data_IF_846090462445
#
_entry.id   IF_846090462445
#
_cell.length_a   1.000
_cell.length_b   1.000
_cell.length_c   1.000
_cell.angle_alpha   90.00
_cell.angle_beta   90.00
_cell.angle_gamma   90.00
#
_symmetry.space_group_name_H-M   'P 1'
#
loop_
_entity.id
_entity.type
_entity.pdbx_description
1 polymer ?
#
# COMPACT_ATOMS: atom_id res chain seq x y z
N UNK A 1 -85.08 -11.98 -20.74
CA UNK A 1 -83.73 -11.34 -21.78
C UNK A 1 -82.69 -10.72 -20.86
N UNK A 2 -81.66 -11.46 -20.42
CA UNK A 2 -80.82 -11.46 -19.32
C UNK A 2 -79.79 -10.74 -20.30
N UNK A 3 -78.83 -9.85 -19.85
CA UNK A 3 -77.73 -8.93 -20.22
C UNK A 3 -76.54 -9.80 -19.58
N UNK A 4 -75.76 -9.99 -19.62
CA UNK A 4 -74.46 -10.58 -19.04
C UNK A 4 -73.54 -9.62 -19.39
N UNK A 5 -72.81 -8.57 -18.34
CA UNK A 5 -71.41 -7.87 -18.56
C UNK A 5 -70.15 -8.64 -18.34
N UNK A 6 -69.57 -8.78 -19.05
CA UNK A 6 -68.57 -9.06 -18.88
C UNK A 6 -67.57 -7.70 -17.95
N UNK A 7 -67.08 -7.56 -16.95
CA UNK A 7 -65.71 -6.75 -16.72
C UNK A 7 -64.44 -7.44 -16.89
N UNK A 8 -63.96 -6.65 -17.82
CA UNK A 8 -62.59 -6.77 -17.96
C UNK A 8 -61.71 -6.29 -17.10
N UNK A 9 -60.56 -7.32 -15.97
CA UNK A 9 -60.20 -6.69 -15.00
C UNK A 9 -58.41 -6.60 -16.05
N UNK A 10 -57.75 -5.27 -16.21
CA UNK A 10 -56.58 -5.30 -16.37
C UNK A 10 -55.98 -5.20 -15.02
N UNK A 11 -54.97 -6.04 -15.56
CA UNK A 11 -53.62 -6.55 -14.41
C UNK A 11 -52.64 -5.31 -15.11
N UNK A 12 -52.59 -4.52 -13.66
CA UNK A 12 -51.24 -3.63 -14.22
C UNK A 12 -49.88 -4.53 -13.65
N UNK A 13 -49.21 -4.79 -14.26
CA UNK A 13 -47.57 -5.48 -14.19
C UNK A 13 -46.75 -4.45 -14.03
N UNK A 14 -46.55 -3.79 -12.68
CA UNK A 14 -45.62 -2.90 -12.32
C UNK A 14 -44.30 -3.61 -12.11
N UNK A 15 -43.48 -3.65 -13.62
CA UNK A 15 -42.09 -4.23 -13.95
C UNK A 15 -41.26 -3.15 -12.91
N UNK A 16 -40.91 -3.73 -11.43
CA UNK A 16 -39.91 -3.32 -10.75
C UNK A 16 -38.72 -3.64 -10.52
N UNK A 17 -37.82 -3.22 -11.78
CA UNK A 17 -36.36 -3.51 -12.40
C UNK A 17 -35.75 -2.61 -12.59
N UNK A 18 -34.73 -2.40 -11.39
CA UNK A 18 -33.78 -1.46 -11.38
C UNK A 18 -33.02 -0.43 -10.36
N UNK A 19 -32.70 -1.77 -8.96
CA UNK A 19 -32.21 -0.41 -8.17
C UNK A 19 -30.64 -1.47 -7.42
N UNK A 20 -30.01 -2.26 -7.97
CA UNK A 20 -29.09 -3.18 -7.68
C UNK A 20 -27.93 -2.64 -8.22
N UNK A 21 -27.73 -1.17 -9.40
CA UNK A 21 -26.94 -1.16 -9.76
C UNK A 21 -25.87 0.36 -9.33
N UNK A 22 -26.09 1.20 -8.41
CA UNK A 22 -25.60 2.10 -7.53
C UNK A 22 -25.06 2.35 -5.86
N UNK A 23 -24.60 0.96 -5.64
CA UNK A 23 -24.10 0.55 -4.25
C UNK A 23 -23.01 0.26 -4.32
N UNK A 24 -22.21 -0.35 -5.45
CA UNK A 24 -20.86 -0.54 -5.85
C UNK A 24 -19.76 0.65 -6.13
N UNK A 25 -20.28 1.55 -6.13
CA UNK A 25 -19.63 2.86 -7.03
C UNK A 25 -18.92 3.87 -5.53
N UNK A 26 -18.92 3.74 -4.65
CA UNK A 26 -18.13 4.58 -3.87
C UNK A 26 -17.33 3.76 -2.43
N UNK A 27 -16.94 2.66 -2.86
CA UNK A 27 -15.60 2.18 -1.98
C UNK A 27 -14.35 2.92 -2.52
N UNK A 28 -13.98 3.67 -1.20
CA UNK A 28 -12.82 4.50 -1.43
C UNK A 28 -11.32 3.66 -1.19
N UNK A 29 -10.34 3.82 -2.00
CA UNK A 29 -9.10 2.97 -1.87
C UNK A 29 -8.11 4.07 -0.93
N UNK A 30 -7.62 2.88 -0.06
CA UNK A 30 -6.46 4.20 0.57
C UNK A 30 -5.20 4.18 -0.12
N UNK A 31 -4.45 4.98 -0.31
CA UNK A 31 -3.85 5.11 -1.60
C UNK A 31 -2.43 6.07 -0.88
N UNK A 32 -1.30 4.96 -0.22
CA UNK A 32 -0.54 6.38 -0.04
C UNK A 32 0.75 7.19 -1.26
N UNK A 33 0.96 8.53 -0.94
CA UNK A 33 1.73 9.04 -1.90
C UNK A 33 2.48 9.84 -1.28
N UNK A 34 3.99 8.92 -1.33
CA UNK A 34 5.30 9.43 -1.14
C UNK A 34 5.88 10.30 -2.22
N UNK A 35 6.07 12.06 -1.61
CA UNK A 35 6.92 12.76 -2.52
C UNK A 35 8.25 13.02 -2.22
N UNK A 36 9.58 12.78 -2.75
CA UNK A 36 10.52 12.96 -2.76
C UNK A 36 11.52 13.70 -3.75
N UNK A 37 12.59 14.41 -3.60
CA UNK A 37 13.31 15.06 -4.40
C UNK A 37 13.16 13.79 -5.93
N UNK A 38 13.13 12.93 -5.76
CA UNK A 38 13.71 12.11 -7.67
C UNK A 38 11.93 12.14 -8.00
N UNK A 39 10.99 12.52 -7.17
CA UNK A 39 9.33 12.63 -7.76
C UNK A 39 8.25 11.95 -6.89
N UNK A 40 7.15 11.66 -7.36
CA UNK A 40 6.78 10.96 -6.66
C UNK A 40 5.53 9.44 -6.78
N UNK A 41 5.70 8.67 -5.46
CA UNK A 41 5.44 7.27 -5.94
C UNK A 41 4.06 6.53 -5.24
N UNK A 42 3.15 6.57 -5.61
CA UNK A 42 2.05 6.12 -5.13
C UNK A 42 2.07 4.25 -5.01
N UNK A 43 0.98 4.02 -3.81
CA UNK A 43 1.37 2.66 -3.77
C UNK A 43 -0.36 2.32 -2.94
N UNK A 44 -0.61 1.53 -3.13
CA UNK A 44 -2.40 1.10 -2.50
C UNK A 44 -1.61 0.08 -1.34
N UNK A 45 -2.23 0.09 -0.20
CA UNK A 45 -1.93 -0.80 1.18
C UNK A 45 -3.67 -2.07 0.95
N UNK A 46 -2.75 -3.67 1.20
CA UNK A 46 -3.78 -4.13 1.38
C UNK A 46 -4.54 -4.64 2.18
N UNK A 47 -5.94 -5.29 1.94
CA UNK A 47 -6.88 -5.91 3.13
C UNK A 47 -6.55 -6.65 3.54
N UNK A 48 -5.51 -8.00 2.81
CA UNK A 48 -5.38 -8.77 3.54
C UNK A 48 -4.12 -8.63 4.61
N UNK A 49 -4.09 -7.49 4.95
CA UNK A 49 -2.82 -7.51 6.19
C UNK A 49 -3.13 -6.23 6.96
N UNK A 50 -4.36 -5.85 7.51
CA UNK A 50 -4.76 -5.10 8.01
C UNK A 50 -4.36 -4.16 9.40
N UNK A 51 -3.55 -5.18 10.34
CA UNK A 51 -2.75 -4.72 11.33
C UNK A 51 -1.68 -3.49 10.87
N UNK A 52 -1.09 -4.31 9.62
CA UNK A 52 -0.01 -3.13 8.68
C UNK A 52 -0.84 -2.14 8.10
N UNK A 53 -1.44 -2.20 7.48
CA UNK A 53 -2.00 -1.36 6.92
C UNK A 53 -2.26 -0.02 7.82
N UNK A 54 -3.03 -0.38 9.03
CA UNK A 54 -3.78 0.86 9.53
C UNK A 54 -2.56 1.22 10.87
N UNK A 55 -1.71 0.62 10.54
CA UNK A 55 -0.18 1.46 11.46
C UNK A 55 0.19 2.08 10.56
N UNK A 56 0.40 1.39 9.58
CA UNK A 56 0.78 2.91 8.54
C UNK A 56 0.05 4.27 7.85
N UNK A 57 -0.95 3.74 7.88
CA UNK A 57 -1.73 4.98 7.86
C UNK A 57 -2.17 5.99 9.22
N UNK A 58 -1.73 5.56 10.34
CA UNK A 58 -1.87 6.08 11.16
C UNK A 58 -0.39 6.90 11.45
N UNK A 59 0.95 6.09 11.44
CA UNK A 59 2.02 6.61 11.18
C UNK A 59 2.40 7.58 10.35
N UNK A 60 1.36 7.67 8.67
CA UNK A 60 1.54 8.55 7.72
C UNK A 60 0.73 9.83 8.43
N UNK A 61 -0.57 9.94 9.06
CA UNK A 61 -1.80 11.14 9.30
C UNK A 61 -0.92 11.65 10.16
N UNK A 62 0.13 10.99 11.40
CA UNK A 62 0.78 11.50 12.68
C UNK A 62 2.01 12.28 12.05
N UNK A 63 2.38 12.24 10.79
CA UNK A 63 3.64 12.60 10.32
C UNK A 63 4.93 12.27 10.54
N UNK A 64 4.68 10.94 11.48
CA UNK A 64 5.89 10.39 11.68
C UNK A 64 7.12 10.08 10.66
N UNK A 65 6.52 10.35 9.65
CA UNK A 65 7.83 9.81 8.39
C UNK A 65 8.71 11.17 8.05
N UNK A 66 7.73 12.42 8.49
CA UNK A 66 8.34 13.72 7.41
C UNK A 66 9.85 14.05 8.21
N UNK A 67 10.29 13.18 9.78
CA UNK A 67 11.69 13.31 10.61
C UNK A 67 13.03 12.01 9.26
N UNK A 68 11.94 11.21 8.55
CA UNK A 68 13.11 10.29 8.25
C UNK A 68 12.90 9.92 6.81
N UNK A 69 14.38 9.50 6.00
CA UNK A 69 14.52 9.26 4.86
C UNK A 69 14.32 7.77 4.19
N UNK A 70 14.40 7.69 2.74
CA UNK A 70 15.43 6.41 2.30
C UNK A 70 16.50 6.26 2.46
N UNK A 71 16.93 5.57 3.62
CA UNK A 71 18.37 5.34 4.39
C UNK A 71 18.93 4.23 4.45
N UNK A 72 18.42 3.40 3.09
CA UNK A 72 19.42 2.34 2.76
C UNK A 72 18.58 2.05 1.18
N UNK A 73 19.33 2.24 0.32
CA UNK A 73 19.13 1.83 -1.16
C UNK A 73 20.16 0.77 -2.03
N UNK A 74 19.13 -0.18 -2.22
CA UNK A 74 20.23 -0.80 -3.22
C UNK A 74 19.72 -1.08 -4.81
N UNK A 75 20.79 -1.13 -5.28
CA UNK A 75 19.95 -1.50 -7.10
C UNK A 75 20.02 -3.10 -7.09
N UNK A 76 18.83 -3.02 -7.95
CA UNK A 76 18.33 -4.54 -8.14
C UNK A 76 17.72 -5.12 -6.75
N UNK A 77 17.76 -4.28 -5.98
CA UNK A 77 17.02 -4.84 -4.64
C UNK A 77 15.76 -4.53 -4.01
N UNK A 78 16.21 -3.13 -2.96
CA UNK A 78 15.06 -2.61 -2.22
C UNK A 78 15.52 -1.19 -2.14
N UNK A 79 14.62 -0.01 -2.38
CA UNK A 79 14.43 1.11 -1.56
C UNK A 79 14.11 1.04 -0.28
N UNK A 80 14.92 1.11 0.75
CA UNK A 80 14.32 0.97 2.44
C UNK A 80 14.04 2.56 3.19
N UNK A 81 13.24 2.91 3.89
CA UNK A 81 12.75 4.21 4.23
C UNK A 81 12.04 3.77 5.87
N UNK A 82 12.04 4.76 6.26
CA UNK A 82 10.98 4.91 7.69
C UNK A 82 12.35 4.79 8.93
N UNK A 83 11.90 4.34 9.93
CA UNK A 83 13.19 4.00 11.24
C UNK A 83 14.55 3.73 11.12
N UNK A 84 15.24 4.21 11.34
CA UNK A 84 16.51 3.09 11.34
C UNK A 84 16.78 1.81 11.36
N UNK A 85 17.80 1.15 10.75
CA UNK A 85 18.14 -0.10 11.16
C UNK A 85 19.01 -0.22 12.21
N UNK A 86 18.61 -0.35 13.23
CA UNK A 86 19.41 0.18 14.57
C UNK A 86 18.78 -0.82 15.69
N UNK A 87 19.28 -1.56 16.61
CA UNK A 87 18.98 -2.20 17.71
C UNK A 87 18.00 -0.90 18.25
N UNK A 88 18.38 -0.07 18.63
CA UNK A 88 17.13 1.06 19.32
C UNK A 88 16.05 1.22 18.72
N UNK A 89 16.45 1.57 17.17
CA UNK A 89 14.92 1.09 16.38
C UNK A 89 14.11 0.56 16.55
N UNK A 90 14.40 -0.61 17.00
CA UNK A 90 13.43 -1.94 16.55
C UNK A 90 13.15 -2.22 18.03
N UNK A 91 14.26 -2.13 19.24
CA UNK A 91 13.88 -2.89 20.40
C UNK A 91 12.65 -1.58 21.23
N UNK A 92 12.98 -0.66 21.04
CA UNK A 92 11.93 0.71 21.77
C UNK A 92 10.71 0.62 20.49
N UNK A 93 10.67 0.05 19.74
CA UNK A 93 9.30 0.47 18.38
C UNK A 93 8.27 -0.23 18.97
N UNK A 94 7.22 0.80 19.50
CA UNK A 94 5.85 0.78 20.13
C UNK A 94 5.12 -0.26 18.80
N UNK A 95 5.57 -0.09 17.76
CA UNK A 95 5.02 -0.36 16.64
C UNK A 95 5.23 -1.85 16.47
N UNK A 96 5.88 -2.75 16.91
CA UNK A 96 6.26 -4.25 16.12
C UNK A 96 4.47 -5.14 16.40
N UNK A 97 4.81 -5.22 14.84
CA UNK A 97 3.83 -6.05 14.82
C UNK A 97 3.44 -7.01 14.19
N UNK A 98 2.80 -8.58 14.13
CA UNK A 98 2.68 -9.18 14.06
C UNK A 98 2.79 -9.79 12.78
N UNK A 99 3.61 -10.88 12.59
CA UNK A 99 3.31 -10.99 10.83
C UNK A 99 2.09 -11.78 9.90
N UNK A 100 2.22 -10.92 9.31
CA UNK A 100 0.24 -10.70 8.32
C UNK A 100 0.99 -11.85 6.85
N UNK A 101 1.17 -12.51 6.77
CA UNK A 101 1.85 -13.35 5.60
C UNK A 101 0.38 -14.19 5.18
N UNK A 102 0.25 -13.96 3.66
CA UNK A 102 -0.55 -14.30 2.80
C UNK A 102 -0.16 -14.82 1.80
N UNK A 103 -0.89 -15.89 0.94
CA UNK A 103 -0.25 -16.80 -0.37
C UNK A 103 -0.06 -15.76 -1.62
N UNK A 104 -0.75 -14.63 -1.63
CA UNK A 104 -1.34 -14.16 -2.86
C UNK A 104 -0.14 -12.94 -2.76
N UNK A 105 0.35 -12.40 -1.84
CA UNK A 105 1.47 -11.53 -1.36
C UNK A 105 2.47 -11.59 -1.45
N UNK A 106 3.28 -11.19 -2.64
CA UNK A 106 4.59 -12.22 -3.09
C UNK A 106 5.47 -10.72 -3.16
N UNK A 107 6.72 -10.68 -2.54
CA UNK A 107 8.18 -9.65 -3.20
C UNK A 107 8.38 -9.68 -4.50
N UNK A 108 7.30 -9.53 -5.44
CA UNK A 108 6.88 -8.95 -6.80
C UNK A 108 7.87 -7.20 -6.90
N UNK A 109 7.75 -7.56 -7.94
CA UNK A 109 8.18 -5.70 -8.45
C UNK A 109 7.44 -4.57 -7.60
N UNK A 110 8.05 -3.23 -6.98
CA UNK A 110 6.87 -2.79 -6.62
C UNK A 110 6.12 -3.21 -5.16
N UNK A 111 6.40 -4.64 -4.65
CA UNK A 111 5.87 -4.56 -3.80
C UNK A 111 6.12 -3.67 -2.20
N UNK A 112 5.07 -3.56 -1.70
CA UNK A 112 5.94 -3.06 -0.32
C UNK A 112 5.87 -3.60 1.29
N UNK A 113 6.77 -4.03 1.54
CA UNK A 113 7.45 -4.86 2.46
C UNK A 113 7.37 -4.09 4.33
N UNK A 114 7.29 -4.49 5.00
CA UNK A 114 7.80 -4.00 6.61
C UNK A 114 8.93 -4.91 7.50
N UNK A 115 10.08 -3.90 6.98
CA UNK A 115 11.30 -4.07 7.55
C UNK A 115 10.57 -4.66 8.93
N UNK A 116 12.29 -5.85 9.06
CA UNK A 116 12.01 -6.07 10.71
C UNK A 116 13.59 -6.64 11.24
N UNK A 117 14.24 -6.19 12.36
CA UNK A 117 14.93 -7.49 12.61
C UNK A 117 15.10 -8.91 12.79
N UNK A 118 15.92 -9.42 13.10
CA UNK A 118 16.01 -11.17 13.03
C UNK A 118 15.81 -11.29 14.65
N UNK A 119 14.16 -10.70 14.76
CA UNK A 119 13.41 -11.87 15.91
C UNK A 119 12.88 -12.75 15.66
N UNK A 120 13.05 -14.15 16.36
CA UNK A 120 12.22 -15.39 16.04
C UNK A 120 10.98 -15.50 15.70
N UNK A 121 10.15 -14.46 15.97
CA UNK A 121 8.57 -14.23 16.56
C UNK A 121 8.40 -13.64 14.33
N UNK A 122 9.08 -13.18 13.97
CA UNK A 122 9.33 -12.67 12.75
C UNK A 122 8.15 -10.96 12.35
N UNK A 123 8.00 -10.65 13.49
CA UNK A 123 7.55 -9.42 13.66
C UNK A 123 8.21 -8.33 13.33
N UNK A 124 7.35 -7.16 12.76
CA UNK A 124 7.84 -5.99 11.94
C UNK A 124 7.85 -4.97 12.48
N UNK A 125 8.78 -4.07 12.39
CA UNK A 125 8.97 -2.73 12.86
C UNK A 125 7.64 -1.89 11.77
N UNK A 126 6.71 -1.34 12.60
CA UNK A 126 5.92 -0.92 11.88
C UNK A 126 6.31 0.85 11.37
N UNK A 127 7.14 1.12 11.65
CA UNK A 127 7.97 2.33 11.52
C UNK A 127 8.80 2.27 10.14
N UNK A 128 9.15 1.27 9.95
CA UNK A 128 10.47 0.58 8.44
C UNK A 128 9.75 -0.08 7.09
N UNK A 129 10.03 0.64 6.01
CA UNK A 129 9.31 -0.02 4.91
C UNK A 129 10.64 -0.15 3.86
N UNK A 130 10.15 -1.04 2.83
CA UNK A 130 10.70 -1.11 1.84
C UNK A 130 10.14 -1.31 0.62
N UNK A 131 10.38 -0.97 -0.80
CA UNK A 131 9.98 -1.10 -2.16
C UNK A 131 10.86 -2.03 -2.99
N UNK A 132 10.48 -3.11 -3.12
CA UNK A 132 10.99 -4.14 -4.05
C UNK A 132 11.14 -3.37 -5.61
N UNK A 133 12.76 -3.38 -5.79
CA UNK A 133 13.16 -2.84 -6.68
C UNK A 133 13.72 -3.82 -7.67
N UNK A 134 13.99 -4.94 -7.49
CA UNK A 134 14.42 -6.07 -8.42
C UNK A 134 13.16 -6.62 -9.40
N UNK A 135 13.73 -6.69 -10.59
CA UNK A 135 12.24 -6.98 -12.04
C UNK A 135 11.71 -8.14 -11.68
N UNK A 136 12.49 -9.32 -11.26
CA UNK A 136 12.28 -10.42 -11.07
C UNK A 136 12.09 -10.78 -9.58
N UNK A 137 11.75 -9.60 -8.63
CA UNK A 137 11.06 -9.77 -7.06
C UNK A 137 12.01 -10.79 -6.91
N UNK A 138 11.54 -10.60 -5.46
CA UNK A 138 12.71 -11.22 -4.04
C UNK A 138 12.01 -12.07 -3.44
N UNK A 139 11.63 -13.46 -4.22
CA UNK A 139 10.61 -14.38 -3.87
C UNK A 139 11.24 -15.63 -2.45
N UNK A 140 12.85 -14.77 -2.14
CA UNK A 140 13.17 -15.70 -1.15
C UNK A 140 13.24 -14.93 0.05
N UNK A 141 12.58 -13.60 0.23
CA UNK A 141 11.60 -13.05 1.19
C UNK A 141 9.83 -13.56 1.60
N UNK A 142 10.16 -14.34 0.79
CA UNK A 142 7.87 -14.61 0.85
C UNK A 142 7.88 -15.46 2.06
N UNK A 143 6.84 -15.08 2.72
CA UNK A 143 6.73 -15.85 3.92
C UNK A 143 7.74 -15.71 5.37
N UNK A 144 8.71 -14.87 4.84
CA UNK A 144 9.37 -13.92 6.10
C UNK A 144 9.23 -12.50 6.33
N UNK A 145 9.18 -11.93 5.29
CA UNK A 145 8.37 -10.67 5.62
C UNK A 145 7.03 -10.26 5.01
N UNK A 146 6.04 -9.47 5.60
CA UNK A 146 4.73 -8.56 5.54
C UNK A 146 4.95 -8.55 4.34
N UNK A 147 4.33 -8.29 3.13
CA UNK A 147 4.29 -7.53 2.26
C UNK A 147 2.94 -7.03 2.38
N UNK A 148 2.57 -5.63 2.70
CA UNK A 148 1.33 -4.83 2.62
C UNK A 148 0.80 -4.12 1.93
N UNK A 149 1.90 -3.66 0.84
CA UNK A 149 1.14 -2.84 -0.13
C UNK A 149 1.67 -3.32 -1.68
N UNK A 150 1.64 -2.08 -2.54
CA UNK A 150 2.09 -2.47 -3.48
C UNK A 150 2.05 -1.01 -4.60
N UNK A 151 3.18 -0.75 -5.48
CA UNK A 151 3.63 0.68 -5.97
C UNK A 151 2.63 -0.04 -7.21
N UNK A 152 1.56 1.22 -7.54
CA UNK A 152 0.64 1.81 -8.44
C UNK A 152 1.44 2.55 -9.72
N UNK A 153 1.95 3.63 -9.19
CA UNK A 153 2.92 4.67 -9.93
C UNK A 153 4.15 4.62 -9.36
N UNK A 154 4.99 5.24 -10.23
CA UNK A 154 6.37 6.26 -9.52
C UNK A 154 6.88 5.17 -9.65
N UNK A 155 7.37 3.93 -9.72
CA UNK A 155 8.27 2.79 -9.85
C UNK A 155 9.36 3.64 -10.51
N UNK A 156 9.81 4.47 -11.74
CA UNK A 156 10.57 4.84 -12.16
C UNK A 156 11.79 6.14 -10.99
N UNK A 157 10.88 6.55 -10.69
CA UNK A 157 11.41 7.37 -9.20
C UNK A 157 12.02 6.14 -8.46
N UNK A 158 11.13 5.20 -8.05
CA UNK A 158 12.28 3.94 -7.24
C UNK A 158 13.17 3.55 -8.02
N UNK A 159 13.19 3.84 -9.45
CA UNK A 159 14.45 3.25 -9.83
C UNK A 159 15.37 3.77 -9.44
N UNK A 160 15.22 5.79 -9.78
CA UNK A 160 16.14 6.70 -9.65
C UNK A 160 16.67 6.76 -7.81
N UNK A 161 16.14 6.16 -7.34
CA UNK A 161 16.38 6.48 -5.57
C UNK A 161 17.45 5.13 -5.25
N UNK A 162 17.23 4.33 -6.05
CA UNK A 162 18.21 3.01 -5.76
C UNK A 162 19.32 3.09 -6.42
N UNK A 163 19.35 4.59 -7.40
CA UNK A 163 20.76 4.84 -8.56
C UNK A 163 21.74 5.69 -7.65
N UNK A 164 21.37 6.39 -6.80
CA UNK A 164 22.22 7.45 -6.37
C UNK A 164 23.38 6.74 -5.15
N UNK A 165 24.29 7.60 -5.50
CA UNK A 165 25.32 7.18 -4.70
C UNK A 165 25.10 7.28 -2.73
N UNK A 166 25.96 6.62 -2.49
CA UNK A 166 25.37 5.78 -1.13
C UNK A 166 26.92 5.57 -0.44
N UNK A 167 27.04 5.24 0.79
CA UNK A 167 28.42 4.66 1.62
C UNK A 167 28.13 3.68 1.85
N UNK A 168 29.33 3.20 2.92
CA UNK A 168 29.44 1.77 2.80
C UNK A 168 28.41 0.91 3.49
N UNK A 169 27.29 1.19 3.52
CA UNK A 169 26.62 0.73 4.35
C UNK A 169 24.70 0.80 3.98
N UNK A 170 24.96 1.17 2.16
CA UNK A 170 24.14 1.49 1.28
C UNK A 170 23.03 2.83 1.62
N UNK A 171 23.47 3.48 2.77
CA UNK A 171 23.14 5.21 3.18
C UNK A 171 23.04 5.91 1.95
N UNK A 172 22.24 6.55 1.19
CA UNK A 172 22.32 7.79 0.15
C UNK A 172 23.44 8.90 1.03
N UNK A 173 24.38 9.35 0.10
CA UNK A 173 25.14 10.86 0.60
C UNK A 173 24.13 11.98 0.41
N UNK A 174 23.41 12.12 -0.43
CA UNK A 174 22.39 13.20 0.03
C UNK A 174 20.91 12.22 0.66
N UNK A 175 20.59 13.18 1.32
CA UNK A 175 19.42 12.80 2.22
C UNK A 175 17.97 12.64 1.15
N UNK A 176 17.11 11.42 1.21
CA UNK A 176 16.15 11.23 0.17
C UNK A 176 15.11 11.83 1.47
N UNK A 177 14.31 12.36 1.37
CA UNK A 177 12.99 12.89 2.09
C UNK A 177 12.13 12.03 2.13
N UNK A 178 11.13 11.58 2.97
CA UNK A 178 10.03 11.24 2.98
C UNK A 178 8.69 12.27 3.23
N UNK A 179 8.04 12.53 2.39
CA UNK A 179 7.01 13.07 2.69
C UNK A 179 5.64 12.43 2.00
N UNK A 180 4.92 12.13 3.24
CA UNK A 180 3.72 10.85 3.15
C UNK A 180 2.72 11.59 3.06
N UNK A 181 1.43 11.56 2.38
CA UNK A 181 0.18 11.42 2.85
C UNK A 181 -1.50 10.59 2.29
N UNK A 182 -2.32 9.59 3.14
CA UNK A 182 -3.25 9.18 2.46
C UNK A 182 -4.14 9.64 1.98
N UNK A 183 -4.14 9.63 0.59
CA UNK A 183 -5.29 9.89 -0.26
C UNK A 183 -6.70 8.91 -0.25
N UNK A 184 -7.68 9.80 -0.04
CA UNK A 184 -9.15 8.36 -0.06
C UNK A 184 -9.59 8.73 -1.41
N UNK A 185 -9.25 7.84 -2.56
CA UNK A 185 -9.74 7.47 -3.85
C UNK A 185 -10.85 7.00 -4.26
N UNK A 186 -12.33 7.44 -4.71
CA UNK A 186 -12.75 6.71 -5.40
C UNK A 186 -12.57 6.00 -6.62
N UNK A 187 -13.52 4.92 -7.22
CA UNK A 187 -12.87 4.35 -8.20
C UNK A 187 -12.33 5.27 -9.77
N UNK A 188 -13.48 6.48 -10.01
CA UNK A 188 -13.09 7.23 -11.14
C UNK A 188 -11.34 8.17 -10.77
N UNK A 189 -10.97 8.64 -9.01
CA UNK A 189 -10.15 9.21 -9.02
C UNK A 189 -8.95 8.04 -9.05
N UNK A 190 -9.15 7.31 -8.96
CA UNK A 190 -7.74 5.98 -8.63
C UNK A 190 -7.37 5.34 -10.81
N UNK A 191 -8.62 5.26 -11.07
CA UNK A 191 -8.63 5.42 -12.87
C UNK A 191 -7.86 6.86 -13.30
N UNK A 192 -8.14 7.76 -13.07
CA UNK A 192 -6.98 9.12 -13.41
C UNK A 192 -5.80 8.62 -12.38
N UNK A 193 -5.30 8.38 -11.37
CA UNK A 193 -4.27 8.59 -11.07
C UNK A 193 -3.46 7.40 -11.69
N UNK A 194 -3.82 6.52 -12.12
CA UNK A 194 -3.38 5.18 -13.45
C UNK A 194 -3.08 5.35 -14.79
N UNK A 195 -3.52 6.81 -14.79
CA UNK A 195 -2.79 7.42 -16.61
C UNK A 195 -1.90 8.05 -16.72
#
# INVERSE_FOLDING_TARGET
MRFFFFGLIFLAFISCSSEKSQQEADVKKDVVRITTPQGEIFFVLHDQTPNHKSSFIKLVKDGYFEDYTFNRVIDNFVAQGGCPDTPEGFANSPYLLDPEFHPDLRHVYGAVGAGRDNNPEMRSAGCQFYIVQNKEGLHRLDDKYTVFGQVIKGMNNVDAIVKVETDSIDEPFEPITLKMEVLKLDSAGYEVLLK
#
